data_IF_291672986136
#
_entry.id   IF_291672986136
#
_cell.length_a   1.000
_cell.length_b   1.000
_cell.length_c   1.000
_cell.angle_alpha   90.00
_cell.angle_beta   90.00
_cell.angle_gamma   90.00
#
_symmetry.space_group_name_H-M   'P 1'
#
loop_
_entity.id
_entity.type
_entity.pdbx_description
1 polymer ?
#
# COMPACT_ATOMS: atom_id res chain seq x y z
N UNK A 1 30.81 37.50 -8.74
CA UNK A 1 29.78 37.68 -8.18
C UNK A 1 29.10 36.07 -8.83
N UNK A 2 28.65 36.50 -10.21
CA UNK A 2 27.65 35.52 -10.91
C UNK A 2 28.24 34.23 -10.52
N UNK A 3 29.65 33.70 -11.07
CA UNK A 3 30.54 32.59 -11.38
C UNK A 3 30.26 31.81 -9.97
N UNK A 4 30.30 32.15 -8.67
CA UNK A 4 30.09 31.64 -7.49
C UNK A 4 29.13 31.27 -6.98
N UNK A 5 27.88 32.27 -7.47
CA UNK A 5 26.64 31.82 -6.94
C UNK A 5 26.68 30.25 -7.81
N UNK A 6 26.33 30.18 -9.12
CA UNK A 6 26.47 29.36 -10.17
C UNK A 6 27.20 27.94 -9.68
N UNK A 7 28.64 28.13 -9.17
CA UNK A 7 29.14 26.88 -7.99
C UNK A 7 28.76 26.58 -7.02
N UNK A 8 28.14 27.12 -6.36
CA UNK A 8 27.33 26.23 -4.94
C UNK A 8 25.65 25.91 -5.12
N UNK A 9 25.38 26.74 -6.36
CA UNK A 9 23.60 25.77 -6.59
C UNK A 9 24.29 24.60 -7.31
N UNK A 10 25.46 24.46 -8.20
CA UNK A 10 25.76 23.10 -8.56
C UNK A 10 26.10 22.24 -7.78
N UNK A 11 27.02 22.70 -6.69
CA UNK A 11 27.51 21.74 -5.03
C UNK A 11 25.82 21.30 -4.48
N UNK A 12 25.51 22.24 -4.14
CA UNK A 12 23.95 21.86 -3.57
C UNK A 12 23.05 20.83 -4.24
N UNK A 13 22.93 20.94 -5.52
CA UNK A 13 22.07 19.61 -6.49
C UNK A 13 22.88 18.88 -6.42
N UNK A 14 24.45 18.53 -6.44
CA UNK A 14 24.94 17.53 -6.20
C UNK A 14 24.76 16.57 -4.84
N UNK A 15 24.49 17.23 -4.15
CA UNK A 15 25.12 16.91 -2.50
C UNK A 15 22.85 16.30 -2.58
N UNK A 16 22.24 17.31 -3.26
CA UNK A 16 20.88 17.10 -2.84
C UNK A 16 20.53 15.65 -3.83
N UNK A 17 21.13 15.64 -5.05
CA UNK A 17 21.25 13.81 -6.06
C UNK A 17 21.22 12.81 -5.27
N UNK A 18 23.02 12.91 -4.74
CA UNK A 18 23.61 12.11 -4.39
C UNK A 18 22.85 11.53 -2.76
N UNK A 19 22.38 12.17 -2.22
CA UNK A 19 20.98 12.23 -0.90
C UNK A 19 20.34 11.35 -1.37
N UNK A 20 19.60 11.50 -2.20
CA UNK A 20 18.28 11.09 -3.17
C UNK A 20 18.76 9.53 -3.77
N UNK A 21 20.04 9.60 -4.37
CA UNK A 21 20.33 8.20 -4.97
C UNK A 21 20.45 7.28 -3.65
N UNK A 22 21.48 7.51 -2.48
CA UNK A 22 21.93 6.54 -1.51
C UNK A 22 20.34 6.53 -1.13
N UNK A 23 19.66 6.99 -0.43
CA UNK A 23 18.41 6.62 0.48
C UNK A 23 17.02 6.15 -0.24
N UNK A 24 17.44 6.24 -1.66
CA UNK A 24 16.61 5.70 -3.30
C UNK A 24 17.23 3.73 -2.76
N UNK A 25 18.30 3.49 -2.58
CA UNK A 25 18.98 2.28 -2.76
C UNK A 25 18.82 1.33 -1.24
N UNK A 26 18.44 2.62 -0.18
CA UNK A 26 18.88 2.33 0.93
C UNK A 26 16.99 1.93 0.91
N UNK A 27 15.78 2.02 0.77
CA UNK A 27 14.26 1.98 0.44
C UNK A 27 13.70 0.83 -0.16
N UNK A 28 14.48 0.77 -1.20
CA UNK A 28 14.30 -0.47 -1.95
C UNK A 28 14.69 -1.86 -1.58
N UNK A 29 15.69 -1.67 -1.02
CA UNK A 29 16.68 -2.78 0.12
C UNK A 29 16.04 -3.34 1.01
N UNK A 30 15.22 -2.13 1.44
CA UNK A 30 14.48 -3.01 2.88
C UNK A 30 13.31 -3.38 2.24
N UNK A 31 12.38 -3.24 1.07
CA UNK A 31 11.00 -3.56 0.79
C UNK A 31 11.68 -5.27 0.12
N UNK A 32 12.67 -5.18 -0.41
CA UNK A 32 12.95 -6.91 -1.00
C UNK A 32 13.08 -7.73 0.22
N UNK A 33 13.81 -7.12 1.32
CA UNK A 33 14.25 -7.85 2.61
C UNK A 33 13.05 -7.94 3.47
N UNK A 34 11.57 -6.65 3.19
CA UNK A 34 11.19 -7.36 3.95
C UNK A 34 10.00 -8.14 3.16
N UNK A 35 9.58 -8.54 1.62
CA UNK A 35 9.34 -9.55 0.90
C UNK A 35 9.76 -10.85 0.75
N UNK A 36 11.43 -10.49 1.35
CA UNK A 36 11.87 -12.13 1.74
C UNK A 36 11.33 -12.43 3.01
N UNK A 37 10.84 -11.91 4.29
CA UNK A 37 10.44 -12.40 5.25
C UNK A 37 8.91 -13.02 5.24
N UNK A 38 8.65 -11.73 3.91
CA UNK A 38 7.00 -11.96 3.86
C UNK A 38 6.47 -13.35 3.42
N UNK A 39 7.10 -13.60 2.12
CA UNK A 39 7.73 -15.24 1.27
C UNK A 39 7.37 -16.05 2.59
N UNK A 40 8.37 -16.28 3.72
CA UNK A 40 8.49 -17.01 4.67
C UNK A 40 7.99 -17.08 5.47
N UNK A 41 6.92 -16.41 5.54
CA UNK A 41 5.57 -16.14 6.68
C UNK A 41 6.25 -15.78 7.80
N UNK A 42 7.03 -14.60 8.09
CA UNK A 42 7.43 -14.27 8.71
C UNK A 42 7.23 -12.87 9.23
N UNK A 43 5.88 -12.51 9.55
CA UNK A 43 5.19 -11.63 9.47
C UNK A 43 6.18 -10.53 10.06
N UNK A 44 6.08 -10.57 11.94
CA UNK A 44 7.18 -9.82 12.07
C UNK A 44 8.09 -8.75 11.97
N UNK A 45 9.27 -9.85 11.58
CA UNK A 45 9.77 -9.85 11.06
C UNK A 45 9.82 -8.58 9.01
N UNK A 46 9.07 -9.09 9.16
CA UNK A 46 8.32 -8.71 7.27
C UNK A 46 7.97 -7.09 7.79
N UNK A 47 7.14 -6.88 8.69
CA UNK A 47 6.24 -5.17 9.05
C UNK A 47 7.85 -4.45 9.88
N UNK A 48 8.85 -4.99 10.61
CA UNK A 48 9.97 -4.09 10.63
C UNK A 48 10.82 -3.54 9.25
N UNK A 49 11.05 -4.28 8.77
CA UNK A 49 11.95 -3.68 6.94
C UNK A 49 10.68 -3.24 6.19
N UNK A 50 9.10 -3.21 6.07
CA UNK A 50 8.62 -2.64 5.75
C UNK A 50 8.37 -1.13 6.41
N UNK A 51 8.22 -1.29 7.63
CA UNK A 51 8.55 0.24 8.25
C UNK A 51 9.95 0.79 8.02
N UNK A 52 10.67 0.62 7.75
CA UNK A 52 12.01 1.20 7.38
C UNK A 52 11.92 1.25 5.49
N UNK A 53 11.22 0.64 4.79
CA UNK A 53 11.14 0.77 3.60
C UNK A 53 9.98 2.22 3.39
N UNK A 54 8.89 2.25 3.89
CA UNK A 54 7.98 2.97 3.86
C UNK A 54 8.98 4.75 4.93
N UNK A 55 9.46 4.88 5.83
CA UNK A 55 10.20 5.82 6.39
C UNK A 55 11.22 6.14 5.55
N UNK A 56 11.84 5.58 4.05
CA UNK A 56 12.40 5.93 3.27
C UNK A 56 11.74 6.48 2.34
N UNK A 57 10.67 5.88 1.92
CA UNK A 57 9.09 7.25 0.71
C UNK A 57 8.85 5.68 0.09
N UNK A 58 9.55 4.38 0.27
CA UNK A 58 8.59 3.47 -0.79
C UNK A 58 7.40 2.87 0.08
N UNK A 59 6.22 3.53 -0.88
CA UNK A 59 5.23 3.44 -0.56
C UNK A 59 4.74 1.88 -1.02
N UNK A 60 5.39 1.04 -1.67
CA UNK A 60 4.66 -0.39 -2.29
C UNK A 60 5.07 -1.62 -0.94
N UNK A 61 6.00 -0.98 0.22
CA UNK A 61 5.64 -1.42 1.66
C UNK A 61 4.24 -1.56 2.38
N UNK A 62 3.47 -0.35 1.60
CA UNK A 62 2.24 -0.23 2.44
C UNK A 62 1.15 -1.42 1.93
N UNK A 63 1.33 -2.08 0.20
CA UNK A 63 0.79 -2.79 0.51
C UNK A 63 1.07 -4.39 1.31
N UNK A 64 2.36 -4.47 1.41
CA UNK A 64 2.86 -5.64 2.06
C UNK A 64 2.04 -5.57 3.26
N UNK A 65 2.39 -4.44 4.02
CA UNK A 65 1.59 -4.12 5.75
C UNK A 65 0.32 -4.28 6.19
N UNK A 66 -0.56 -3.80 4.52
CA UNK A 66 -1.37 -3.95 4.49
C UNK A 66 -2.56 -5.37 4.39
N UNK A 67 -1.87 -6.39 3.46
CA UNK A 67 -2.24 -7.51 3.55
C UNK A 67 -1.59 -8.65 4.93
N UNK A 68 -0.32 -8.17 5.53
CA UNK A 68 -0.28 -9.11 6.81
C UNK A 68 -1.05 -8.40 7.31
N UNK A 69 -1.68 -7.09 7.76
CA UNK A 69 -2.65 -7.01 8.84
C UNK A 69 -3.76 -7.45 8.76
N UNK A 70 -4.44 -7.83 7.45
CA UNK A 70 -5.46 -8.44 6.96
C UNK A 70 -5.24 -9.89 7.37
N UNK A 71 -4.57 -10.35 6.88
CA UNK A 71 -4.43 -11.95 7.43
C UNK A 71 -4.20 -12.53 8.71
N UNK A 72 -3.87 -11.25 9.29
CA UNK A 72 -3.03 -11.62 10.40
C UNK A 72 -4.60 -11.01 11.95
N UNK A 73 -5.89 -10.72 10.83
CA UNK A 73 -7.16 -10.63 12.00
C UNK A 73 -6.79 -9.71 12.43
N UNK A 74 -5.95 -8.35 11.62
CA UNK A 74 -5.69 -6.44 12.31
C UNK A 74 -6.22 -5.64 11.28
N UNK A 75 -8.11 -6.32 10.57
CA UNK A 75 -8.26 -5.66 9.84
C UNK A 75 -8.28 -3.80 9.68
N UNK A 76 -8.46 -3.23 11.21
CA UNK A 76 -8.09 -2.17 11.68
C UNK A 76 -6.44 -1.44 11.32
N UNK A 77 -5.60 -2.11 11.41
CA UNK A 77 -4.29 -1.56 11.11
C UNK A 77 -4.10 -1.64 9.05
N UNK A 78 -4.73 -2.61 8.56
CA UNK A 78 -4.83 -2.88 7.46
C UNK A 78 -5.13 -1.49 6.43
N UNK A 79 -6.27 -1.29 6.88
CA UNK A 79 -7.53 -0.11 6.18
C UNK A 79 -6.53 1.71 6.32
N UNK A 80 -6.04 1.79 7.06
CA UNK A 80 -5.00 3.13 6.54
C UNK A 80 -3.31 2.71 5.65
N UNK A 81 -3.52 1.56 5.67
CA UNK A 81 -1.96 1.61 4.80
C UNK A 81 -2.38 0.88 3.41
N UNK A 82 -3.50 0.30 3.13
CA UNK A 82 -4.66 -0.21 1.97
C UNK A 82 -4.71 1.28 1.54
N UNK A 83 -5.29 2.13 2.08
CA UNK A 83 -5.95 3.33 1.74
C UNK A 83 -4.41 4.45 1.42
N UNK A 84 -3.48 4.38 2.05
CA UNK A 84 -2.10 4.92 1.75
C UNK A 84 -1.68 4.39 0.37
N UNK A 85 -1.34 3.19 0.03
CA UNK A 85 -1.28 2.61 -0.87
C UNK A 85 -1.85 3.04 -2.25
N UNK A 86 -3.27 2.61 -1.93
CA UNK A 86 -4.04 3.26 -3.22
C UNK A 86 -3.89 4.41 -3.76
N UNK A 87 -3.78 5.51 -2.71
CA UNK A 87 -3.71 6.91 -2.92
C UNK A 87 -2.08 7.11 -3.63
N UNK A 88 -1.37 6.26 -4.12
CA UNK A 88 -0.42 6.41 -4.71
C UNK A 88 -0.32 5.47 -6.04
N UNK A 89 -1.33 4.80 -6.32
CA UNK A 89 -2.12 4.00 -7.63
C UNK A 89 -2.73 4.97 -8.39
N UNK A 90 -1.98 4.33 -9.86
CA UNK A 90 -2.95 4.90 -11.23
C UNK A 90 -4.35 3.89 -11.41
N UNK A 91 -5.42 4.79 -11.65
CA UNK A 91 -6.98 4.21 -11.48
C UNK A 91 -6.54 3.01 -12.67
N UNK A 92 -5.63 2.62 -12.97
CA UNK A 92 -5.57 1.99 -14.03
C UNK A 92 -4.41 0.53 -14.18
N UNK A 93 -3.71 1.10 -12.82
CA UNK A 93 -2.62 -0.07 -12.67
C UNK A 93 -3.73 -1.03 -11.79
N UNK A 94 -2.67 -2.05 -12.50
CA UNK A 94 -3.11 -3.96 -11.55
C UNK A 94 -4.08 -4.08 -10.64
N UNK A 95 -2.87 -3.57 -9.65
CA UNK A 95 -3.17 -3.38 -8.38
C UNK A 95 -4.50 -2.59 -7.23
N UNK A 96 -4.80 -1.34 -8.54
CA UNK A 96 -6.23 -0.66 -8.62
C UNK A 96 -7.01 -1.53 -7.61
N UNK A 97 -7.53 -2.55 -8.34
CA UNK A 97 -9.06 -3.10 -8.44
C UNK A 97 -9.02 -4.41 -6.83
N UNK A 98 -7.36 -4.66 -7.09
CA UNK A 98 -7.09 -5.68 -5.90
C UNK A 98 -7.06 -4.70 -4.48
N UNK A 99 -6.63 -4.23 -4.27
CA UNK A 99 -6.35 -2.94 -3.20
C UNK A 99 -8.12 -2.93 -2.32
N UNK A 100 -8.62 -2.10 -3.88
CA UNK A 100 -9.78 -1.79 -3.75
C UNK A 100 -10.92 -2.78 -3.03
N UNK A 101 -10.57 -4.34 -3.66
CA UNK A 101 -10.89 -5.23 -2.94
C UNK A 101 -11.00 -5.69 -1.51
N UNK A 102 -9.85 -5.40 -1.02
CA UNK A 102 -8.89 -5.72 0.23
C UNK A 102 -9.53 -4.90 1.18
N UNK A 103 -9.42 -3.41 1.08
CA UNK A 103 -10.08 -2.55 1.77
C UNK A 103 -11.32 -2.65 1.77
N UNK A 104 -12.42 -3.15 0.86
CA UNK A 104 -13.96 -3.65 1.35
C UNK A 104 -13.53 -4.69 2.02
N UNK A 105 -12.87 -5.96 1.90
CA UNK A 105 -13.15 -6.92 3.19
C UNK A 105 -12.59 -6.29 4.35
N UNK A 106 -11.85 -5.41 5.03
CA UNK A 106 -11.18 -4.86 5.56
C UNK A 106 -12.29 -4.15 6.45
N UNK A 107 -13.25 -3.79 5.87
CA UNK A 107 -14.40 -2.78 6.55
C UNK A 107 -15.18 -3.63 6.87
N UNK A 108 -15.46 -4.54 6.07
CA UNK A 108 -16.98 -6.09 6.48
C UNK A 108 -16.01 -6.64 7.86
N UNK A 109 -14.70 -6.72 7.75
CA UNK A 109 -14.38 -7.59 8.81
C UNK A 109 -14.33 -6.80 10.47
N UNK A 110 -14.86 -5.05 9.87
CA UNK A 110 -14.83 -4.37 11.07
C UNK A 110 -16.54 -3.93 11.48
N UNK A 111 -17.42 -4.77 10.38
CA UNK A 111 -18.72 -4.86 10.50
C UNK A 111 -18.77 -3.28 10.11
N UNK A 112 -18.41 -2.63 9.47
CA UNK A 112 -18.61 -0.93 8.83
C UNK A 112 -18.85 -1.34 6.95
N UNK A 113 -20.53 -2.05 6.95
CA UNK A 113 -21.15 -2.68 6.14
C UNK A 113 -21.16 -1.37 4.64
N UNK A 114 -21.27 -0.17 5.27
CA UNK A 114 -21.30 0.71 3.87
C UNK A 114 -20.12 0.82 3.32
N UNK A 115 -18.82 1.16 4.12
CA UNK A 115 -17.51 1.20 3.54
C UNK A 115 -17.29 -0.21 2.70
N UNK A 116 -17.56 -1.47 3.36
CA UNK A 116 -17.26 -2.66 2.50
C UNK A 116 -18.18 -2.70 1.63
N UNK A 117 -19.49 -2.24 1.15
CA UNK A 117 -19.83 -1.82 -0.07
C UNK A 117 -19.68 -0.80 -1.32
N UNK A 118 -19.18 -0.05 -0.61
CA UNK A 118 -18.65 0.97 -1.07
C UNK A 118 -17.27 0.73 -2.25
N UNK A 119 -16.09 -0.01 -1.21
CA UNK A 119 -15.20 -0.64 -1.94
C UNK A 119 -14.98 -1.41 -2.74
N UNK A 120 -16.24 -2.57 -2.66
CA UNK A 120 -15.82 -3.85 -3.79
C UNK A 120 -16.67 -2.73 -4.68
N UNK A 121 -17.54 -2.14 -4.74
CA UNK A 121 -18.26 -1.57 -6.21
C UNK A 121 -17.48 -0.83 -6.80
N UNK A 122 -16.68 -0.12 -5.86
CA UNK A 122 -15.34 0.16 -6.99
C UNK A 122 -14.55 -0.56 -7.48
N UNK A 123 -14.07 -1.82 -7.11
CA UNK A 123 -13.46 -2.56 -7.55
C UNK A 123 -13.80 -3.45 -8.18
N UNK A 124 -15.18 -3.90 -8.13
CA UNK A 124 -16.36 -4.61 -9.68
C UNK A 124 -16.57 -3.64 -10.12
N UNK A 125 -16.30 -2.74 -10.67
CA UNK A 125 -16.34 -1.30 -11.70
C UNK A 125 -15.51 -1.27 -12.31
N UNK A 126 -14.12 -1.72 -11.91
CA UNK A 126 -12.75 -2.38 -12.37
C UNK A 126 -12.30 -3.68 -12.77
N UNK A 127 -13.96 -4.67 -12.54
CA UNK A 127 -13.44 -6.25 -13.37
C UNK A 127 -13.05 -6.68 -12.13
N UNK A 128 -12.97 -6.08 -10.97
CA UNK A 128 -12.97 -7.44 -9.78
C UNK A 128 -13.93 -8.46 -9.26
N UNK A 129 -13.58 -9.64 -9.76
CA UNK A 129 -14.96 -10.66 -9.84
C UNK A 129 -15.22 -10.97 -8.36
N UNK A 130 -13.89 -11.33 -7.41
CA UNK A 130 -13.97 -11.56 -6.05
C UNK A 130 -15.19 -10.51 -5.37
N UNK A 131 -15.00 -9.05 -5.61
CA UNK A 131 -16.02 -7.90 -5.01
C UNK A 131 -17.25 -8.00 -5.69
N UNK A 132 -17.42 -8.54 -6.79
CA UNK A 132 -18.72 -8.76 -7.58
C UNK A 132 -19.59 -9.73 -6.43
N UNK A 133 -18.85 -10.54 -5.94
CA UNK A 133 -19.50 -11.72 -5.82
C UNK A 133 -19.92 -11.47 -3.81
N UNK A 134 -18.53 -10.77 -3.14
CA UNK A 134 -19.10 -10.56 -1.78
C UNK A 134 -20.41 -9.54 -2.18
N UNK A 135 -20.46 -8.38 -3.02
CA UNK A 135 -21.71 -8.16 -3.03
C UNK A 135 -22.81 -8.37 -3.44
N UNK A 136 -22.88 -9.61 -4.11
CA UNK A 136 -24.39 -10.66 -4.26
C UNK A 136 -24.43 -11.44 -3.45
N UNK A 137 -23.63 -11.75 -2.37
CA UNK A 137 -23.67 -12.68 -0.81
C UNK A 137 -24.25 -11.40 0.04
N UNK A 138 -23.35 -10.35 0.06
CA UNK A 138 -23.72 -9.36 1.27
C UNK A 138 -25.55 -9.08 0.76
N UNK A 139 -26.21 -8.64 -0.41
CA UNK A 139 -27.41 -8.52 -0.77
C UNK A 139 -28.10 -10.01 -0.61
N UNK A 140 -28.05 -11.04 -1.04
CA UNK A 140 -28.55 -12.30 -0.24
C UNK A 140 -29.06 -11.84 1.09
N UNK A 141 -28.27 -11.79 2.08
CA UNK A 141 -27.90 -11.57 3.39
C UNK A 141 -28.68 -11.10 4.09
N UNK A 142 -29.08 -9.92 3.36
CA UNK A 142 -30.08 -8.26 3.39
C UNK A 142 -31.48 -9.16 3.32
N UNK A 143 -31.78 -9.92 2.92
CA UNK A 143 -33.40 -10.11 2.24
C UNK A 143 -33.66 -11.41 3.46
N UNK A 144 -33.22 -11.91 3.95
CA UNK A 144 -33.53 -12.84 5.07
C UNK A 144 -33.90 -12.20 6.29
#
# INVERSE_FOLDING_TARGET
MRKIIAIIGVFALLSFMSYKFLFKKDEQKYLDKGIEYFNENRYKEALVYFDMAEKLGNTDALKYSGVIYLESGNPKRAIPKLKGYLSHLDSQHEDNKIILNDLGVAYFKINDIQNAKLYWKKASERGNQTSMNNLKELEKNNIK
#
